data_IF_417406891570
#
_entry.id   IF_417406891570
#
_cell.length_a   1.000
_cell.length_b   1.000
_cell.length_c   1.000
_cell.angle_alpha   90.00
_cell.angle_beta   90.00
_cell.angle_gamma   90.00
#
_symmetry.space_group_name_H-M   'P 1'
#
loop_
_entity.id
_entity.type
_entity.pdbx_description
1 polymer ?
#
# COMPACT_ATOMS: atom_id res chain seq x y z
N UNK A 1 -2.49 -27.73 -50.21
CA UNK A 1 -3.26 -27.17 -49.41
C UNK A 1 -3.66 -25.89 -49.71
N UNK A 2 -5.13 -25.41 -50.40
CA UNK A 2 -5.77 -24.29 -50.66
C UNK A 2 -6.25 -23.67 -49.22
N UNK A 3 -5.92 -22.64 -49.67
CA UNK A 3 -6.53 -21.69 -48.35
C UNK A 3 -7.62 -21.17 -49.17
N UNK A 4 -9.21 -21.18 -48.75
CA UNK A 4 -10.22 -20.97 -48.99
C UNK A 4 -10.08 -19.34 -49.10
N UNK A 5 -10.33 -18.72 -49.88
CA UNK A 5 -10.39 -17.13 -49.36
C UNK A 5 -12.47 -17.13 -49.82
N UNK A 6 -12.68 -16.21 -48.65
CA UNK A 6 -13.96 -16.04 -48.36
C UNK A 6 -15.34 -14.75 -49.11
N UNK A 7 -14.16 -13.86 -49.21
CA UNK A 7 -14.43 -12.46 -50.02
C UNK A 7 -13.92 -12.31 -51.26
N UNK A 8 -12.88 -12.85 -51.91
CA UNK A 8 -12.15 -12.64 -53.24
C UNK A 8 -13.08 -13.90 -54.09
N UNK A 9 -13.88 -13.42 -54.75
CA UNK A 9 -14.63 -14.29 -55.75
C UNK A 9 -13.60 -15.27 -56.48
N UNK A 10 -13.87 -16.07 -56.62
CA UNK A 10 -13.15 -17.67 -57.23
C UNK A 10 -13.06 -17.67 -58.52
N UNK A 11 -13.84 -16.21 -59.33
CA UNK A 11 -13.63 -16.37 -61.00
C UNK A 11 -13.06 -15.33 -61.18
N UNK A 12 -12.12 -14.64 -60.19
CA UNK A 12 -11.51 -13.27 -61.28
C UNK A 12 -9.88 -14.40 -61.44
N UNK A 13 -9.48 -13.92 -62.99
CA UNK A 13 -8.63 -14.13 -63.95
C UNK A 13 -7.54 -13.09 -64.15
N UNK A 14 -7.89 -12.30 -63.20
CA UNK A 14 -6.80 -10.89 -63.57
C UNK A 14 -5.33 -11.51 -62.70
N UNK A 15 -4.30 -11.35 -62.73
CA UNK A 15 -3.24 -11.99 -62.28
C UNK A 15 -2.69 -10.62 -61.50
N UNK A 16 -3.58 -10.54 -59.92
CA UNK A 16 -3.08 -9.78 -59.40
C UNK A 16 -3.20 -10.02 -57.80
N UNK A 17 -2.28 -9.32 -57.03
CA UNK A 17 -2.03 -9.88 -55.74
C UNK A 17 -2.97 -9.62 -54.72
N UNK A 18 -3.81 -10.53 -53.73
CA UNK A 18 -5.30 -10.62 -53.19
C UNK A 18 -4.82 -11.29 -51.77
N UNK A 19 -5.10 -10.09 -51.16
CA UNK A 19 -5.18 -10.91 -49.47
C UNK A 19 -6.29 -10.20 -48.57
N UNK A 20 -6.56 -11.27 -48.25
CA UNK A 20 -7.79 -11.36 -47.23
C UNK A 20 -7.27 -11.57 -45.82
N UNK A 21 -8.13 -10.54 -45.28
CA UNK A 21 -7.61 -10.88 -43.36
C UNK A 21 -8.87 -11.07 -42.92
N UNK A 22 -8.84 -12.12 -42.18
CA UNK A 22 -9.94 -12.52 -41.55
C UNK A 22 -9.52 -12.46 -39.78
N UNK A 23 -10.34 -11.44 -39.44
CA UNK A 23 -10.11 -10.88 -37.74
C UNK A 23 -11.38 -11.69 -37.16
N UNK A 24 -12.11 -13.15 -37.42
CA UNK A 24 -13.23 -13.41 -36.84
C UNK A 24 -12.47 -14.26 -35.99
N UNK A 25 -11.22 -14.54 -35.81
CA UNK A 25 -10.43 -14.83 -34.38
C UNK A 25 -9.51 -13.98 -33.36
N UNK A 26 -9.77 -12.78 -34.14
CA UNK A 26 -9.48 -11.56 -33.08
C UNK A 26 -9.87 -11.08 -32.16
N UNK A 27 -9.38 -11.28 -31.35
CA UNK A 27 -10.14 -10.70 -30.14
C UNK A 27 -11.06 -12.06 -29.45
N UNK A 28 -10.89 -13.33 -30.03
CA UNK A 28 -11.97 -14.27 -29.20
C UNK A 28 -11.03 -14.81 -28.17
N UNK A 29 -10.23 -14.54 -27.95
CA UNK A 29 -9.50 -15.25 -25.98
C UNK A 29 -9.09 -13.98 -25.17
N UNK A 30 -10.75 -13.59 -24.82
CA UNK A 30 -9.87 -12.17 -23.65
C UNK A 30 -9.77 -13.23 -22.62
N UNK A 31 -8.07 -14.03 -22.44
CA UNK A 31 -7.95 -14.43 -21.06
C UNK A 31 -8.07 -13.65 -19.62
N UNK A 32 -8.80 -13.57 -19.02
CA UNK A 32 -8.71 -12.84 -17.48
C UNK A 32 -7.66 -12.96 -16.32
N UNK A 33 -6.94 -12.85 -16.85
CA UNK A 33 -6.08 -12.89 -15.69
C UNK A 33 -6.09 -12.85 -14.08
N UNK A 34 -5.89 -13.44 -13.29
CA UNK A 34 -5.97 -13.62 -12.24
C UNK A 34 -5.16 -13.59 -11.29
N UNK A 35 -5.36 -12.65 -10.34
CA UNK A 35 -4.33 -12.39 -9.32
C UNK A 35 -4.25 -12.19 -7.52
N UNK A 36 -3.78 -12.93 -6.93
CA UNK A 36 -3.65 -13.60 -5.87
C UNK A 36 -2.33 -12.47 -5.34
N UNK A 37 -3.46 -11.67 -4.13
CA UNK A 37 -2.74 -11.01 -3.12
C UNK A 37 -2.60 -11.43 -1.61
N UNK A 38 -1.46 -11.67 -1.25
CA UNK A 38 -1.42 -12.73 -0.14
C UNK A 38 -0.50 -11.51 0.87
N UNK A 39 -1.55 -11.78 2.20
CA UNK A 39 -0.67 -10.59 3.10
C UNK A 39 -1.89 -10.10 4.30
N UNK A 40 -1.13 -9.53 5.62
CA UNK A 40 -1.57 -9.34 6.78
C UNK A 40 -3.09 -8.62 6.75
N UNK A 41 -4.25 -8.65 7.77
CA UNK A 41 -5.35 -8.19 7.79
C UNK A 41 -5.36 -7.46 8.99
N UNK A 42 -5.94 -6.24 9.61
CA UNK A 42 -6.13 -5.71 10.92
C UNK A 42 -7.22 -6.69 11.49
N UNK A 43 -6.60 -6.41 12.78
CA UNK A 43 -8.26 -7.44 13.63
C UNK A 43 -9.80 -6.85 13.74
N UNK A 44 -9.58 -5.23 13.03
CA UNK A 44 -10.60 -4.03 12.73
C UNK A 44 -11.56 -4.81 11.48
N UNK A 45 -10.50 -5.55 10.54
CA UNK A 45 -11.37 -6.22 9.25
C UNK A 45 -12.58 -6.80 9.08
N UNK A 46 -13.48 -7.07 8.91
CA UNK A 46 -14.04 -7.73 8.85
C UNK A 46 -14.33 -9.41 7.86
N UNK A 47 -13.52 -9.38 7.29
CA UNK A 47 -12.92 -10.41 6.21
C UNK A 47 -12.87 -11.64 7.12
N UNK A 48 -13.47 -13.15 6.86
CA UNK A 48 -12.74 -14.33 7.56
C UNK A 48 -10.93 -14.27 6.95
N UNK A 49 -10.12 -14.52 8.01
CA UNK A 49 -9.06 -15.55 7.70
C UNK A 49 -8.76 -16.36 7.03
N UNK A 50 -7.50 -16.43 5.87
CA UNK A 50 -7.25 -17.62 5.51
C UNK A 50 -8.25 -18.50 4.57
N UNK A 51 -9.35 -17.16 3.77
CA UNK A 51 -10.47 -17.42 3.09
C UNK A 51 -10.33 -16.35 1.95
N UNK A 52 -9.98 -16.72 0.70
CA UNK A 52 -9.37 -16.06 -0.33
C UNK A 52 -10.83 -15.61 -0.55
N UNK A 53 -11.05 -13.79 -1.00
CA UNK A 53 -11.84 -13.31 -1.22
C UNK A 53 -11.84 -12.71 -2.53
N UNK A 54 -12.55 -12.15 -3.25
CA UNK A 54 -12.58 -11.20 -4.78
C UNK A 54 -13.08 -9.99 -4.67
N UNK A 55 -12.21 -8.96 -4.89
CA UNK A 55 -12.14 -7.62 -4.64
C UNK A 55 -12.03 -6.80 -5.88
N UNK A 56 -12.41 -6.01 -5.80
CA UNK A 56 -12.08 -4.57 -7.20
C UNK A 56 -11.91 -3.26 -6.55
N UNK A 57 -11.63 -3.31 -5.64
CA UNK A 57 -11.07 -2.20 -5.67
C UNK A 57 -10.60 -1.51 -3.75
N UNK A 58 -9.15 -0.66 -3.28
CA UNK A 58 -8.47 -0.96 -2.79
C UNK A 58 -9.76 -0.35 -1.45
N UNK A 59 -10.70 0.99 -1.79
CA UNK A 59 -11.93 0.81 -0.69
C UNK A 59 -12.25 -0.37 -0.04
N UNK A 60 -12.87 -1.22 -0.91
CA UNK A 60 -13.38 -2.36 -0.67
C UNK A 60 -12.54 -3.53 0.66
N UNK A 61 -10.86 -3.23 -0.03
CA UNK A 61 -10.36 -3.99 0.83
C UNK A 61 -9.90 -3.50 2.10
N UNK A 62 -9.65 -1.85 2.12
CA UNK A 62 -9.85 -1.29 3.37
C UNK A 62 -10.89 -1.68 4.55
N UNK A 63 -12.24 -2.08 3.91
CA UNK A 63 -13.44 -2.18 4.49
C UNK A 63 -12.91 -3.62 5.18
N UNK A 64 -12.88 -4.64 4.22
CA UNK A 64 -12.71 -6.09 4.63
C UNK A 64 -11.28 -6.48 5.60
N UNK A 65 -10.15 -5.86 5.03
CA UNK A 65 -9.28 -5.85 6.03
C UNK A 65 -8.43 -4.83 6.98
N UNK A 66 -9.23 -4.10 7.58
CA UNK A 66 -8.89 -2.54 8.02
C UNK A 66 -8.12 -1.49 7.04
N UNK A 67 -8.31 -0.65 7.42
CA UNK A 67 -7.34 0.60 6.55
C UNK A 67 -6.15 0.92 7.44
N UNK A 68 -5.29 0.30 6.14
CA UNK A 68 -3.63 1.06 6.81
C UNK A 68 -3.54 -0.73 6.71
N UNK A 69 -3.77 -1.41 6.72
CA UNK A 69 -3.52 -3.17 6.65
C UNK A 69 -2.23 -3.31 5.50
N UNK A 70 -1.55 -4.46 5.56
CA UNK A 70 -0.99 -4.85 4.38
C UNK A 70 -1.27 -4.90 3.26
N UNK A 71 -2.67 -6.19 3.29
CA UNK A 71 -3.03 -5.70 2.23
C UNK A 71 -4.22 -4.75 1.51
N UNK A 72 -3.99 -3.93 2.28
CA UNK A 72 -5.12 -2.59 2.19
C UNK A 72 -3.72 -1.82 1.04
N UNK A 73 -2.63 -1.61 1.60
CA UNK A 73 -1.60 -1.29 1.15
C UNK A 73 -0.78 -2.07 -0.20
N UNK A 74 -0.91 -3.09 -0.30
CA UNK A 74 -0.64 -3.60 -1.65
C UNK A 74 -1.70 -4.19 -2.59
N UNK A 75 -3.60 -3.91 -2.69
CA UNK A 75 -4.24 -3.40 -3.16
C UNK A 75 -3.67 -1.93 -4.04
N UNK A 76 -3.68 -1.04 -3.22
CA UNK A 76 -3.80 0.77 -3.66
C UNK A 76 -2.54 0.68 -4.26
N UNK A 77 -1.47 0.01 -3.75
CA UNK A 77 -0.12 -0.13 -4.85
C UNK A 77 -0.56 -0.77 -6.28
N UNK A 78 -1.18 -2.12 -6.34
CA UNK A 78 -1.22 -2.68 -7.31
C UNK A 78 -2.09 -1.91 -8.10
N UNK A 79 -3.29 -2.08 -8.09
CA UNK A 79 -4.66 -0.83 -8.73
C UNK A 79 -3.66 0.15 -9.73
N UNK A 80 -2.87 0.99 -8.78
CA UNK A 80 -2.32 1.82 -9.69
C UNK A 80 -1.19 1.45 -11.06
N UNK A 81 -0.89 0.33 -10.99
CA UNK A 81 -0.46 -0.33 -11.96
C UNK A 81 -1.39 -1.14 -13.26
N UNK A 82 -2.34 -1.79 -12.31
CA UNK A 82 -3.49 -3.06 -13.24
C UNK A 82 -4.45 -2.93 -12.36
N UNK A 83 -5.85 -2.16 -13.51
CA UNK A 83 -7.10 -2.07 -12.95
C UNK A 83 -8.21 -3.27 -13.96
N UNK A 84 -7.35 -3.95 -14.80
CA UNK A 84 -8.31 -4.89 -15.49
C UNK A 84 -7.97 -6.12 -15.07
N UNK A 85 -7.25 -6.91 -13.94
CA UNK A 85 -6.81 -7.89 -13.97
C UNK A 85 -8.11 -8.02 -12.98
N UNK A 86 -8.69 -9.54 -12.62
CA UNK A 86 -9.29 -10.35 -11.42
C UNK A 86 -8.36 -10.24 -10.25
N UNK A 87 -8.75 -9.42 -9.23
CA UNK A 87 -7.59 -9.67 -8.14
C UNK A 87 -8.48 -10.46 -6.96
N UNK A 88 -7.83 -11.32 -6.24
CA UNK A 88 -7.98 -12.16 -4.59
C UNK A 88 -7.39 -11.03 -3.99
N UNK A 89 -7.86 -11.21 -2.73
CA UNK A 89 -7.25 -11.20 -1.42
C UNK A 89 -6.91 -12.74 -0.64
N UNK A 90 -6.23 -12.89 -0.01
CA UNK A 90 -5.96 -13.92 0.86
C UNK A 90 -5.69 -13.56 2.14
N UNK A 91 -6.42 -13.09 2.91
CA UNK A 91 -6.24 -12.00 4.71
C UNK A 91 -5.50 -13.11 5.53
N UNK A 92 -4.66 -12.78 6.29
CA UNK A 92 -4.34 -13.65 7.41
C UNK A 92 -4.04 -12.75 8.39
N UNK A 93 -4.37 -13.59 9.95
CA UNK A 93 -4.63 -12.52 10.81
C UNK A 93 -3.38 -12.63 11.62
N UNK A 94 -2.80 -11.28 11.93
CA UNK A 94 -1.66 -11.45 13.20
C UNK A 94 -1.58 -12.29 14.23
N UNK A 95 -0.79 -13.21 14.53
CA UNK A 95 -0.74 -14.10 15.66
C UNK A 95 -0.02 -13.51 16.68
N UNK A 96 -0.76 -12.80 17.91
CA UNK A 96 -0.19 -12.00 19.04
C UNK A 96 0.75 -12.77 19.73
N UNK A 97 0.78 -14.38 19.74
CA UNK A 97 1.49 -15.09 21.06
C UNK A 97 3.12 -15.03 20.20
N UNK A 98 2.94 -15.12 18.65
CA UNK A 98 4.10 -15.15 17.99
C UNK A 98 4.91 -13.97 17.40
N UNK A 99 3.74 -13.06 17.13
CA UNK A 99 4.26 -11.68 16.23
C UNK A 99 4.52 -10.73 17.67
N UNK A 100 5.44 -9.91 16.76
CA UNK A 100 5.98 -8.28 17.89
C UNK A 100 5.65 -7.44 16.59
N UNK A 101 5.12 -6.60 17.44
CA UNK A 101 5.19 -4.92 16.40
C UNK A 101 6.32 -4.25 16.79
N UNK A 102 6.42 -3.68 15.06
CA UNK A 102 7.43 -2.38 15.15
C UNK A 102 7.02 -1.30 15.87
N UNK A 103 8.41 -0.62 16.45
CA UNK A 103 8.01 0.62 16.86
C UNK A 103 9.21 1.60 16.26
N UNK A 104 9.03 3.08 16.13
CA UNK A 104 9.63 4.38 16.10
C UNK A 104 9.18 5.27 16.71
N UNK A 105 9.86 6.46 16.66
CA UNK A 105 9.71 7.37 16.99
C UNK A 105 10.35 8.65 16.13
N UNK A 106 9.64 9.56 16.31
CA UNK A 106 9.75 11.24 15.83
C UNK A 106 10.08 11.91 17.13
N UNK A 107 11.28 12.86 17.41
CA UNK A 107 10.90 13.48 18.69
C UNK A 107 11.62 14.93 17.77
N UNK A 108 11.02 15.79 18.48
CA UNK A 108 11.07 17.72 18.48
C UNK A 108 12.12 18.10 19.36
N UNK A 109 13.28 18.18 19.20
CA UNK A 109 14.27 18.53 19.80
C UNK A 109 14.58 20.26 20.03
N UNK A 110 14.01 21.08 18.84
CA UNK A 110 14.13 22.78 19.16
C UNK A 110 12.75 23.14 18.58
N UNK A 111 11.92 24.08 18.74
CA UNK A 111 11.17 24.95 18.51
C UNK A 111 11.51 26.20 16.91
N UNK A 112 10.59 25.50 16.39
CA UNK A 112 10.34 26.52 15.32
C UNK A 112 11.10 27.84 14.85
N UNK A 113 12.22 28.74 14.52
CA UNK A 113 12.12 30.16 14.52
C UNK A 113 11.48 31.28 13.89
N UNK A 114 10.32 30.03 12.71
CA UNK A 114 9.89 30.46 11.89
C UNK A 114 8.37 29.66 11.46
N UNK A 115 7.43 30.41 10.81
CA UNK A 115 5.92 29.48 10.54
C UNK A 115 6.68 29.28 8.99
N UNK A 116 6.14 27.85 9.43
CA UNK A 116 6.70 26.61 8.15
C UNK A 116 5.93 25.54 8.06
N UNK A 117 5.98 24.41 7.16
CA UNK A 117 5.77 23.59 6.53
C UNK A 117 6.09 22.16 6.73
N UNK A 118 6.28 21.12 7.52
CA UNK A 118 6.89 19.95 7.60
C UNK A 118 6.36 18.91 6.52
N UNK A 119 6.94 18.07 5.82
CA UNK A 119 6.68 17.27 5.30
C UNK A 119 7.27 16.07 5.47
N UNK A 120 6.41 15.25 6.02
CA UNK A 120 6.25 14.29 6.47
C UNK A 120 6.43 12.85 5.70
N UNK A 121 7.17 11.80 5.27
CA UNK A 121 6.48 10.67 4.52
C UNK A 121 6.63 9.42 5.82
N UNK A 122 5.71 8.88 5.57
CA UNK A 122 5.62 7.81 5.99
C UNK A 122 5.17 6.41 4.98
N UNK A 123 5.78 5.39 4.69
CA UNK A 123 5.87 4.35 3.66
C UNK A 123 5.57 5.10 2.54
N UNK A 124 6.09 6.09 1.94
CA UNK A 124 5.93 6.95 0.74
C UNK A 124 4.74 8.01 0.97
N UNK A 125 3.30 7.62 1.57
CA UNK A 125 2.64 8.46 1.88
C UNK A 125 3.14 9.74 2.68
N UNK A 126 2.99 11.23 1.75
CA UNK A 126 3.15 12.30 2.49
C UNK A 126 2.16 12.60 3.58
N UNK A 127 2.45 13.35 4.66
CA UNK A 127 1.68 13.95 5.41
C UNK A 127 2.50 14.99 6.25
N UNK A 128 1.63 16.43 5.77
CA UNK A 128 1.96 17.72 5.91
C UNK A 128 1.42 18.05 7.10
N UNK A 129 2.43 19.21 8.01
CA UNK A 129 1.81 19.73 8.97
C UNK A 129 2.55 21.39 8.76
N UNK A 130 1.45 22.42 8.51
CA UNK A 130 2.08 23.85 9.45
C UNK A 130 2.36 23.85 10.96
N UNK A 131 3.62 24.65 10.67
CA UNK A 131 4.37 24.81 12.49
C UNK A 131 4.44 26.27 12.25
N UNK A 132 3.67 26.77 13.90
CA UNK A 132 4.22 28.59 13.86
C UNK A 132 5.24 28.18 14.66
N UNK A 133 5.99 29.56 14.21
CA UNK A 133 6.88 29.84 15.09
C UNK A 133 6.72 30.07 16.60
N UNK A 134 5.55 30.25 17.23
CA UNK A 134 4.61 30.27 18.73
C UNK A 134 4.94 28.78 18.83
N UNK A 135 4.81 27.39 18.50
CA UNK A 135 4.40 26.43 18.23
C UNK A 135 5.84 25.69 19.47
N UNK A 136 5.27 24.79 20.86
CA UNK A 136 6.20 24.46 21.58
C UNK A 136 6.36 23.34 20.87
N UNK A 137 7.35 22.60 21.44
CA UNK A 137 7.75 21.00 20.68
C UNK A 137 6.76 19.98 20.93
N UNK A 138 6.05 20.09 22.48
CA UNK A 138 5.27 19.09 22.41
C UNK A 138 3.78 19.61 22.09
N UNK A 139 3.46 21.38 21.53
CA UNK A 139 2.25 21.45 20.84
C UNK A 139 3.02 20.63 19.30
N UNK A 140 3.88 20.61 18.74
CA UNK A 140 4.08 20.38 17.07
C UNK A 140 3.68 18.49 17.26
N UNK A 141 4.36 17.90 18.39
CA UNK A 141 4.52 16.68 18.37
C UNK A 141 2.95 16.07 18.41
N UNK A 142 2.41 17.09 19.60
CA UNK A 142 0.73 16.89 19.19
C UNK A 142 -0.25 16.69 18.25
N UNK A 143 0.04 18.14 17.10
CA UNK A 143 -0.06 18.31 16.00
C UNK A 143 0.28 17.13 14.62
N UNK A 144 1.47 16.37 15.27
CA UNK A 144 2.05 15.15 14.12
C UNK A 144 1.22 14.44 14.24
N UNK A 145 0.34 13.86 15.51
CA UNK A 145 0.28 12.72 15.89
C UNK A 145 -1.57 12.82 15.50
N UNK A 146 -2.09 13.90 15.25
CA UNK A 146 -3.61 14.49 14.76
C UNK A 146 -3.08 14.86 12.94
N UNK A 147 -2.38 14.97 12.66
CA UNK A 147 -1.94 14.50 11.37
C UNK A 147 -1.90 13.47 10.39
N UNK A 148 -0.71 12.69 11.34
CA UNK A 148 -0.55 11.06 10.88
C UNK A 148 -2.16 10.37 11.34
N UNK A 149 -2.74 10.92 12.24
CA UNK A 149 -4.25 9.72 12.34
C UNK A 149 -5.30 10.00 11.30
N UNK A 150 -5.11 11.57 10.88
CA UNK A 150 -6.48 11.48 9.85
C UNK A 150 -6.06 10.83 8.59
N UNK A 151 -4.53 9.98 8.24
CA UNK A 151 -4.23 9.83 6.50
C UNK A 151 -4.58 8.02 7.46
N UNK A 152 -5.68 7.55 7.19
CA UNK A 152 -5.80 5.86 8.02
C UNK A 152 -5.81 5.03 7.39
N UNK A 153 -5.13 5.41 5.55
CA UNK A 153 -4.43 4.29 5.04
C UNK A 153 -2.90 4.10 5.43
N UNK A 154 -2.19 4.68 6.48
CA UNK A 154 -0.91 4.38 7.03
C UNK A 154 -1.05 3.11 7.26
N UNK A 155 -0.18 2.55 7.33
CA UNK A 155 0.42 1.42 7.84
C UNK A 155 0.89 1.79 9.69
N UNK A 156 0.96 2.94 9.95
CA UNK A 156 1.41 2.81 11.46
C UNK A 156 0.32 3.49 12.30
N UNK A 157 0.25 3.47 13.65
CA UNK A 157 -0.52 4.35 14.31
C UNK A 157 0.80 5.94 14.92
N UNK A 158 -0.04 6.66 15.31
CA UNK A 158 0.82 7.33 16.31
C UNK A 158 0.08 8.13 17.66
N UNK A 159 1.22 7.85 18.28
CA UNK A 159 0.69 8.68 19.91
C UNK A 159 1.62 9.37 20.39
N UNK A 160 1.12 10.03 21.26
CA UNK A 160 2.48 11.18 22.29
C UNK A 160 3.08 10.37 23.25
N UNK A 161 3.71 10.08 23.23
CA UNK A 161 5.13 9.81 24.30
C UNK A 161 4.52 10.11 25.70
N UNK A 162 4.42 9.19 26.42
CA UNK A 162 3.86 9.67 27.87
C UNK A 162 5.17 10.00 29.17
N UNK A 163 6.25 9.45 29.12
CA UNK A 163 7.39 10.07 29.44
C UNK A 163 8.08 11.85 28.75
N UNK A 164 7.64 11.85 27.70
CA UNK A 164 8.43 13.00 26.58
C UNK A 164 7.07 13.98 25.69
N UNK A 165 6.20 14.42 26.54
CA UNK A 165 5.42 14.99 25.48
C UNK A 165 5.79 15.52 23.82
N UNK A 166 7.59 15.78 23.87
CA UNK A 166 8.41 16.54 22.80
C UNK A 166 7.99 15.19 21.75
N UNK A 167 8.17 13.47 22.18
CA UNK A 167 8.22 12.93 21.27
C UNK A 167 6.98 12.04 20.55
N UNK A 168 6.74 11.48 19.66
CA UNK A 168 5.67 11.21 18.98
C UNK A 168 6.13 9.38 18.48
N UNK A 169 5.51 8.41 19.39
CA UNK A 169 5.82 6.94 18.74
C UNK A 169 4.78 6.61 17.62
N UNK A 170 5.66 6.26 16.78
CA UNK A 170 5.20 5.25 15.93
C UNK A 170 4.65 3.93 15.96
N UNK A 171 3.91 3.18 15.93
CA UNK A 171 3.53 2.02 16.20
C UNK A 171 3.03 1.38 14.80
N UNK A 172 3.80 0.06 14.22
CA UNK A 172 3.53 -0.85 13.17
C UNK A 172 1.88 -1.11 13.28
N UNK A 173 0.86 -1.14 12.31
CA UNK A 173 -0.52 -1.80 12.31
C UNK A 173 -0.74 -2.85 12.35
N UNK A 174 0.33 -3.98 11.50
CA UNK A 174 0.37 -5.16 11.53
C UNK A 174 1.60 -5.35 12.48
N UNK A 175 1.48 -6.40 12.95
CA UNK A 175 2.59 -7.28 13.66
C UNK A 175 4.12 -8.21 12.69
N UNK A 176 5.02 -8.09 12.83
CA UNK A 176 6.20 -8.81 12.12
C UNK A 176 7.20 -8.40 11.81
N UNK A 177 7.96 -8.83 11.25
CA UNK A 177 9.17 -8.49 10.24
C UNK A 177 9.38 -7.46 9.57
N UNK A 178 8.36 -7.54 8.64
CA UNK A 178 8.22 -6.51 7.94
C UNK A 178 7.31 -5.03 8.38
N UNK A 179 6.93 -4.73 9.35
CA UNK A 179 7.34 -3.67 10.31
C UNK A 179 8.16 -2.54 10.33
N UNK A 180 9.35 -3.55 10.36
CA UNK A 180 10.80 -2.72 10.53
C UNK A 180 11.30 -2.14 9.12
N UNK A 181 10.99 -2.52 8.06
CA UNK A 181 10.94 -2.04 6.54
C UNK A 181 9.91 -0.44 6.67
N UNK A 182 9.33 -0.37 7.13
CA UNK A 182 8.03 1.11 7.16
C UNK A 182 9.51 2.34 7.15
N UNK A 183 9.48 2.53 6.28
CA UNK A 183 10.21 3.87 5.87
C UNK A 183 9.66 5.26 6.52
N UNK A 184 10.20 6.00 7.29
CA UNK A 184 10.22 7.73 7.72
C UNK A 184 11.08 8.65 7.27
N UNK A 185 10.89 9.26 6.87
CA UNK A 185 11.68 10.77 6.38
C UNK A 185 11.02 12.13 6.05
N UNK A 186 12.06 13.27 6.15
CA UNK A 186 11.57 14.31 5.91
C UNK A 186 11.77 15.00 4.66
N UNK A 187 11.11 15.94 4.03
CA UNK A 187 11.33 16.36 2.95
C UNK A 187 11.89 15.48 1.94
N UNK A 188 11.44 14.41 1.36
CA UNK A 188 11.66 13.69 0.66
C UNK A 188 12.04 14.12 -1.02
N UNK A 189 10.82 15.22 -1.11
CA UNK A 189 10.81 15.53 -2.59
C UNK A 189 12.02 16.76 -2.44
N UNK A 190 13.08 16.86 -1.38
CA UNK A 190 13.80 18.24 -1.02
C UNK A 190 13.59 19.66 -1.33
N UNK A 191 14.24 20.43 -1.48
CA UNK A 191 14.26 21.65 -1.95
C UNK A 191 13.84 21.99 -3.44
N UNK A 192 13.70 21.20 -4.20
CA UNK A 192 13.38 21.01 -5.51
C UNK A 192 12.00 20.71 -5.71
N UNK A 193 11.38 19.92 -5.00
CA UNK A 193 10.46 20.01 -4.06
C UNK A 193 9.51 21.04 -3.91
N UNK A 194 10.20 22.39 -3.06
CA UNK A 194 9.96 23.13 -2.46
C UNK A 194 9.23 22.61 -0.67
N UNK A 195 10.30 21.39 -0.83
CA UNK A 195 9.86 20.92 0.77
C UNK A 195 11.56 20.89 1.56
N UNK A 196 11.22 22.04 2.65
CA UNK A 196 12.56 22.66 3.83
C UNK A 196 11.62 22.54 5.02
N UNK A 197 12.47 22.29 6.15
CA UNK A 197 12.03 22.47 7.58
C UNK A 197 12.54 23.73 7.70
N UNK A 198 11.19 24.18 8.25
CA UNK A 198 11.19 25.19 9.31
C UNK A 198 12.27 25.80 9.96
N UNK A 199 13.01 27.20 9.57
CA UNK A 199 14.24 27.30 10.18
C UNK A 199 14.34 27.11 11.79
N UNK A 200 15.53 26.91 12.69
CA UNK A 200 14.85 26.15 14.28
C UNK A 200 14.62 25.18 14.41
N UNK A 201 13.61 24.31 13.75
CA UNK A 201 13.15 23.45 13.82
C UNK A 201 14.19 22.20 13.34
N UNK A 202 14.12 21.52 14.61
CA UNK A 202 14.78 20.05 14.62
C UNK A 202 14.34 18.90 14.97
N UNK A 203 13.99 17.97 14.47
CA UNK A 203 13.20 16.83 14.49
C UNK A 203 14.45 15.94 14.32
N UNK A 204 14.03 15.11 15.07
CA UNK A 204 15.00 13.65 14.96
C UNK A 204 14.28 12.21 14.82
N UNK A 205 14.71 11.39 13.82
CA UNK A 205 13.83 9.89 13.21
C UNK A 205 14.48 8.90 13.59
N UNK A 206 13.67 8.30 14.58
CA UNK A 206 14.32 6.66 15.15
C UNK A 206 13.37 6.19 14.00
N UNK A 207 14.20 5.46 13.08
CA UNK A 207 13.58 4.24 12.39
C UNK A 207 12.47 2.77 13.07
N UNK A 208 11.78 2.24 12.62
CA UNK A 208 11.00 1.19 12.93
C UNK A 208 11.82 0.13 13.08
N UNK A 209 11.32 -0.55 14.11
CA UNK A 209 12.46 -1.33 14.74
C UNK A 209 11.56 -2.46 16.18
N UNK A 210 11.69 -3.86 16.52
CA UNK A 210 10.89 -4.84 17.39
C UNK A 210 9.88 -5.79 16.75
N UNK A 211 9.92 -4.97 15.64
CA UNK A 211 8.84 -6.76 14.85
C UNK A 211 9.55 -7.76 14.92
N UNK A 212 9.01 -8.47 15.07
CA UNK A 212 9.34 -10.40 15.07
C UNK A 212 8.31 -11.04 14.53
N UNK A 213 8.29 -12.73 14.22
CA UNK A 213 7.67 -13.08 13.67
C UNK A 213 7.11 -12.71 12.21
N UNK A 214 6.45 -13.93 11.24
CA UNK A 214 5.98 -13.78 10.39
C UNK A 214 4.69 -14.69 10.68
N UNK A 215 3.42 -13.98 9.77
CA UNK A 215 2.01 -15.24 9.63
C UNK A 215 2.39 -16.14 9.35
N UNK A 216 1.11 -17.32 9.59
CA UNK A 216 1.28 -18.84 9.34
C UNK A 216 0.57 -18.62 8.01
N UNK A 217 1.63 -19.20 6.66
CA UNK A 217 0.55 -20.26 5.27
C UNK A 217 -0.18 -21.28 5.11
N UNK A 218 0.50 -22.14 5.96
CA UNK A 218 0.33 -23.36 6.01
C UNK A 218 -1.35 -23.85 5.37
N UNK A 219 -2.16 -23.31 6.79
CA UNK A 219 -3.58 -23.41 6.26
C UNK A 219 -4.20 -22.62 5.11
N UNK A 220 -3.36 -21.73 4.86
CA UNK A 220 -4.13 -20.50 4.05
C UNK A 220 -4.13 -21.37 2.49
N UNK A 221 -2.69 -21.69 2.38
CA UNK A 221 -2.91 -22.03 1.10
C UNK A 221 -3.74 -23.26 1.21
N UNK A 222 -4.09 -24.13 1.92
CA UNK A 222 -5.04 -25.46 1.75
C UNK A 222 -6.34 -25.07 1.32
N UNK A 223 -6.67 -23.92 1.89
CA UNK A 223 -8.31 -23.14 1.25
C UNK A 223 -8.21 -22.38 -0.11
N UNK A 224 -6.80 -22.18 -0.63
CA UNK A 224 -7.43 -21.89 -2.06
C UNK A 224 -7.77 -23.11 -3.08
N UNK A 225 -7.83 -24.51 -2.46
CA UNK A 225 -8.29 -25.39 -3.23
C UNK A 225 -7.55 -25.49 -4.86
N UNK A 226 -8.65 -25.66 -5.52
CA UNK A 226 -8.94 -25.71 -6.75
C UNK A 226 -8.84 -24.40 -7.90
N UNK A 227 -8.84 -23.56 -7.05
CA UNK A 227 -8.20 -21.75 -7.88
C UNK A 227 -7.00 -22.10 -8.39
N UNK A 228 -6.88 -21.72 -9.29
CA UNK A 228 -5.50 -21.44 -9.71
C UNK A 228 -5.03 -19.85 -10.46
N UNK A 229 -4.19 -18.97 -10.26
CA UNK A 229 -3.74 -17.92 -10.15
C UNK A 229 -2.79 -17.58 -11.27
N UNK A 230 -2.73 -16.66 -12.18
CA UNK A 230 -1.64 -16.37 -12.62
C UNK A 230 -0.35 -15.50 -12.39
N UNK A 231 -0.69 -14.57 -11.32
CA UNK A 231 0.01 -14.34 -10.63
C UNK A 231 -0.19 -14.06 -8.74
N UNK A 232 1.01 -14.46 -8.08
CA UNK A 232 0.92 -14.73 -6.92
C UNK A 232 1.60 -13.42 -6.07
#
# INVERSE_FOLDING_TARGET
MTVPFSRVPGNLRVPLFYVEFDNSMANTATATQRTLLIGQMLASGSAQEKIPVKVSSPNAVGELTGKGSMLHGMMTTYQKNDTAAEVWILPLADDADSMAVATGSIKVTTQAAETGVISLYIAGVRVQLTVLATDTPAQIATALVAAITRKTELPVTAAVKADSTDTVTLTAKNAGLLGNGIDIRLNYLGVQGGEVTPAGLTLTITGMTGGAGAPDFVDALGNLQDKTFDFV
#
